data_IF_302087747347
#
_entry.id   IF_302087747347
#
_cell.length_a   1.000
_cell.length_b   1.000
_cell.length_c   1.000
_cell.angle_alpha   90.00
_cell.angle_beta   90.00
_cell.angle_gamma   90.00
#
_symmetry.space_group_name_H-M   'P 1'
#
loop_
_entity.id
_entity.type
_entity.pdbx_description
1 polymer ?
#
# COMPACT_ATOMS: atom_id res chain seq x y z
N UNK A 1 14.63 12.10 5.55
CA UNK A 1 15.11 11.23 6.31
C UNK A 1 14.54 9.60 6.60
N UNK A 2 14.55 8.62 6.54
CA UNK A 2 13.58 7.61 7.27
C UNK A 2 12.76 7.76 7.55
N UNK A 3 12.95 8.33 9.06
CA UNK A 3 11.60 8.39 9.94
C UNK A 3 10.68 9.38 9.43
N UNK A 4 10.46 10.23 7.91
CA UNK A 4 9.46 11.18 7.63
C UNK A 4 9.05 10.02 6.76
N UNK A 5 9.68 8.87 6.25
CA UNK A 5 8.69 8.01 5.49
C UNK A 5 7.96 7.50 6.58
N UNK A 6 8.36 6.94 7.83
CA UNK A 6 7.36 6.45 8.65
C UNK A 6 6.32 7.08 9.14
N UNK A 7 6.74 8.58 9.32
CA UNK A 7 5.74 9.74 9.86
C UNK A 7 4.62 9.53 8.88
N UNK A 8 4.91 9.44 7.26
CA UNK A 8 4.05 9.54 5.79
C UNK A 8 3.30 7.83 6.17
N UNK A 9 3.72 7.31 6.83
CA UNK A 9 2.77 5.66 6.66
C UNK A 9 3.25 4.96 5.56
N UNK A 10 4.31 5.30 4.86
CA UNK A 10 4.96 4.91 3.71
C UNK A 10 5.61 4.03 4.19
N UNK A 11 6.66 3.82 5.22
CA UNK A 11 7.26 2.80 5.87
C UNK A 11 7.20 2.67 7.36
N UNK A 12 6.96 1.03 7.69
CA UNK A 12 6.81 0.33 8.89
C UNK A 12 8.20 0.07 9.61
N UNK A 13 8.38 0.31 10.33
CA UNK A 13 9.85 -0.46 10.89
C UNK A 13 9.73 -1.74 12.08
N UNK A 14 9.81 -2.56 11.87
CA UNK A 14 10.11 -3.45 12.68
C UNK A 14 10.84 -2.76 14.18
N UNK A 15 9.69 -3.26 15.07
CA UNK A 15 10.83 -2.58 16.57
C UNK A 15 11.08 -3.80 17.30
N UNK A 16 12.05 -3.76 18.01
CA UNK A 16 12.85 -5.09 19.03
C UNK A 16 12.14 -4.63 20.44
N UNK A 17 11.56 -5.89 21.10
CA UNK A 17 11.16 -5.97 22.81
C UNK A 17 11.52 -3.84 23.22
N UNK A 18 13.18 -3.78 23.03
CA UNK A 18 13.71 -2.83 23.31
C UNK A 18 13.63 -1.71 23.11
N UNK A 19 12.48 -1.55 21.49
CA UNK A 19 12.21 -0.04 20.68
C UNK A 19 12.88 0.27 19.63
N UNK A 20 13.73 -0.79 19.64
CA UNK A 20 14.70 -0.06 18.48
C UNK A 20 14.32 -0.46 17.26
N UNK A 21 14.58 0.71 15.96
CA UNK A 21 14.00 -0.02 14.49
C UNK A 21 15.14 -0.62 13.75
N UNK A 22 14.55 -1.96 13.05
CA UNK A 22 14.99 -2.77 12.44
C UNK A 22 14.13 -2.44 11.27
N UNK A 23 15.32 -2.89 10.27
CA UNK A 23 14.75 -2.31 8.55
C UNK A 23 15.23 -3.52 7.59
N UNK A 24 14.41 -4.25 6.98
CA UNK A 24 15.18 -5.35 6.45
C UNK A 24 15.47 -5.20 5.01
N UNK A 25 16.23 -6.39 4.13
CA UNK A 25 16.35 -5.59 2.54
C UNK A 25 15.35 -5.13 1.93
N UNK A 26 14.03 -5.48 1.56
CA UNK A 26 13.13 -5.22 1.63
C UNK A 26 12.21 -3.50 1.75
N UNK A 27 12.66 -3.83 2.99
CA UNK A 27 12.13 -1.80 3.60
C UNK A 27 13.29 -0.55 2.72
N UNK A 28 14.68 -1.53 2.55
CA UNK A 28 15.47 -0.68 1.78
C UNK A 28 15.16 -0.41 0.22
N UNK A 29 14.89 -1.69 -0.24
CA UNK A 29 14.28 -1.80 -1.40
C UNK A 29 13.11 -0.08 -1.73
N UNK A 30 12.37 -0.47 -0.87
CA UNK A 30 10.97 0.22 -0.82
C UNK A 30 11.41 1.86 -0.63
N UNK A 31 12.76 2.10 0.12
CA UNK A 31 12.86 3.15 0.70
C UNK A 31 13.71 3.83 -0.71
N UNK A 32 14.19 2.66 -1.73
CA UNK A 32 14.93 3.25 -2.62
C UNK A 32 14.38 3.60 -3.86
N UNK A 33 12.89 2.96 -3.74
CA UNK A 33 11.56 3.11 -4.65
C UNK A 33 10.82 4.74 -4.43
N UNK A 34 10.42 4.98 -3.00
CA UNK A 34 10.37 6.30 -2.75
C UNK A 34 11.11 7.13 -3.10
N UNK A 35 12.75 6.84 -3.45
CA UNK A 35 13.23 8.37 -3.51
C UNK A 35 13.33 8.24 -4.84
N UNK A 36 13.50 7.10 -5.87
CA UNK A 36 13.01 7.45 -7.19
C UNK A 36 11.95 8.10 -7.38
N UNK A 37 10.78 8.08 -7.06
CA UNK A 37 9.33 9.08 -7.43
C UNK A 37 9.30 9.81 -6.79
N UNK A 38 10.61 10.14 -5.92
CA UNK A 38 10.63 11.79 -5.50
C UNK A 38 11.28 12.29 -6.46
N UNK A 39 12.42 12.12 -6.48
CA UNK A 39 13.96 12.60 -6.76
C UNK A 39 13.92 12.64 -8.50
N UNK A 40 13.89 11.40 -9.04
CA UNK A 40 13.66 11.02 -10.92
C UNK A 40 11.87 11.42 -11.18
N UNK A 41 10.94 11.28 -10.51
CA UNK A 41 9.79 11.15 -11.02
C UNK A 41 8.56 12.45 -10.50
N UNK A 42 9.69 13.15 -10.23
CA UNK A 42 9.32 14.27 -9.30
C UNK A 42 8.04 14.52 -8.80
N UNK A 43 7.84 13.92 -7.59
CA UNK A 43 6.67 13.31 -7.06
C UNK A 43 7.05 13.72 -5.49
N UNK A 44 6.08 14.51 -4.86
CA UNK A 44 6.28 14.98 -3.27
C UNK A 44 5.94 13.58 -2.37
N UNK A 45 5.90 13.57 -1.00
CA UNK A 45 5.71 12.41 -0.33
C UNK A 45 4.27 12.47 -0.43
N UNK A 46 3.11 13.47 -0.20
CA UNK A 46 1.85 13.23 -0.16
C UNK A 46 1.19 12.97 -1.69
N UNK A 47 1.99 12.85 -2.90
CA UNK A 47 1.81 12.68 -3.96
C UNK A 47 2.23 10.66 -3.97
N UNK A 48 3.77 10.15 -3.47
CA UNK A 48 3.83 9.08 -3.23
C UNK A 48 2.56 7.97 -2.64
N UNK A 49 2.18 8.92 -0.97
CA UNK A 49 1.20 8.66 -0.32
C UNK A 49 -0.45 8.34 -1.07
N UNK A 50 -0.61 9.27 -1.96
CA UNK A 50 -1.98 9.30 -2.86
C UNK A 50 -1.67 8.20 -3.83
N UNK A 51 -0.74 8.18 -4.71
CA UNK A 51 -0.36 6.97 -5.72
C UNK A 51 -0.32 5.76 -5.11
N UNK A 52 0.07 5.11 -3.99
CA UNK A 52 -0.26 3.57 -3.38
C UNK A 52 -1.67 3.57 -2.60
N UNK A 53 -1.98 4.67 -2.63
CA UNK A 53 -3.27 4.66 -1.88
C UNK A 53 -4.73 4.41 -2.79
N UNK A 54 -4.66 5.04 -4.30
CA UNK A 54 -5.28 4.49 -5.54
C UNK A 54 -4.58 2.70 -5.45
N UNK A 55 -3.84 1.79 -5.11
CA UNK A 55 -3.68 1.10 -5.71
C UNK A 55 -4.69 -0.16 -5.00
N UNK A 56 -5.51 -0.93 -5.26
CA UNK A 56 -6.39 -1.54 -4.33
C UNK A 56 -5.89 -2.99 -4.25
N UNK A 57 -6.23 -3.63 -3.26
CA UNK A 57 -5.95 -5.12 -2.71
C UNK A 57 -6.15 -6.45 -3.96
N UNK A 58 -7.13 -5.98 -4.68
CA UNK A 58 -7.33 -7.20 -5.55
C UNK A 58 -6.66 -6.87 -6.67
N UNK A 59 -6.13 -5.87 -7.25
CA UNK A 59 -4.88 -6.04 -8.49
C UNK A 59 -3.62 -6.81 -8.18
N UNK A 60 -2.99 -6.54 -6.76
CA UNK A 60 -2.19 -7.42 -6.06
C UNK A 60 -1.78 -8.54 -5.61
N UNK A 61 -3.46 -8.97 -5.06
CA UNK A 61 -3.48 -10.22 -4.82
C UNK A 61 -4.85 -10.39 -4.91
N UNK A 62 -5.45 -11.74 -4.52
CA UNK A 62 -6.65 -12.30 -4.76
C UNK A 62 -7.22 -11.61 -3.27
N UNK A 63 -8.24 -11.05 -3.40
CA UNK A 63 -9.31 -10.50 -2.30
C UNK A 63 -9.84 -11.78 -1.21
N UNK A 64 -9.97 -11.94 -0.10
CA UNK A 64 -10.35 -12.64 0.93
C UNK A 64 -11.24 -12.36 1.95
N UNK A 65 -12.88 -12.12 2.38
CA UNK A 65 -13.45 -11.50 3.46
C UNK A 65 -12.99 -12.14 4.51
N UNK A 66 -12.25 -13.17 4.81
CA UNK A 66 -12.15 -13.46 5.85
C UNK A 66 -11.00 -12.55 6.34
N UNK A 67 -9.98 -12.50 5.96
CA UNK A 67 -8.90 -11.99 6.10
C UNK A 67 -8.59 -10.49 5.91
N UNK A 68 -9.16 -9.96 5.19
CA UNK A 68 -9.25 -8.68 4.42
C UNK A 68 -10.71 -7.32 5.18
N UNK A 69 -11.51 -8.26 5.81
CA UNK A 69 -12.81 -7.65 5.79
C UNK A 69 -13.76 -7.92 4.56
N UNK A 70 -14.75 -7.91 4.55
CA UNK A 70 -16.16 -7.41 3.83
C UNK A 70 -15.55 -6.31 2.65
N UNK A 71 -15.71 -6.62 1.16
CA UNK A 71 -15.05 -5.69 0.17
C UNK A 71 -15.89 -4.53 0.28
N UNK A 72 -17.17 -4.71 0.60
CA UNK A 72 -17.96 -3.19 0.55
C UNK A 72 -18.14 -2.68 1.78
N UNK A 73 -16.89 -3.12 3.08
CA UNK A 73 -16.74 -2.26 3.80
C UNK A 73 -15.68 -2.15 4.22
N UNK A 74 -14.75 -1.75 3.03
CA UNK A 74 -13.47 -1.14 3.01
C UNK A 74 -12.98 0.08 2.91
N UNK A 75 -12.84 0.39 3.73
CA UNK A 75 -12.59 2.07 3.68
C UNK A 75 -11.96 2.29 2.81
N UNK A 76 -10.42 1.94 2.75
CA UNK A 76 -9.47 2.21 1.59
C UNK A 76 -9.72 2.16 0.34
N UNK A 77 -11.07 1.50 0.07
CA UNK A 77 -11.16 1.54 -1.43
C UNK A 77 -12.15 2.78 -0.86
N UNK A 78 -13.14 2.76 -0.03
CA UNK A 78 -14.53 4.09 -0.37
C UNK A 78 -13.68 5.50 -0.22
N UNK A 79 -12.69 5.40 0.29
CA UNK A 79 -11.93 7.13 0.60
C UNK A 79 -11.20 7.47 -0.09
N UNK A 80 -10.02 6.39 -0.66
CA UNK A 80 -9.02 6.14 -1.37
C UNK A 80 -7.73 7.20 -0.77
N UNK A 81 -8.15 7.92 0.29
CA UNK A 81 -7.08 8.57 0.85
C UNK A 81 -5.49 8.20 1.34
N UNK A 82 -5.82 7.59 1.79
CA UNK A 82 -4.75 6.80 2.30
C UNK A 82 -4.56 4.87 2.17
N UNK A 83 -3.53 4.62 1.92
CA UNK A 83 -3.15 3.31 1.50
C UNK A 83 -3.53 1.95 2.79
N UNK A 84 -4.26 0.76 2.94
CA UNK A 84 -5.26 0.10 3.31
C UNK A 84 -4.39 -0.19 4.56
N UNK A 85 -3.04 -0.35 4.82
CA UNK A 85 -2.18 -0.34 6.07
C UNK A 85 -1.98 0.47 6.47
N UNK A 86 -2.07 2.03 6.06
CA UNK A 86 -2.67 3.21 7.18
C UNK A 86 -4.18 3.03 7.86
N UNK A 87 -4.70 2.45 7.09
CA UNK A 87 -6.38 2.97 7.87
C UNK A 87 -6.22 1.68 8.75
N UNK A 88 -6.00 0.27 8.53
CA UNK A 88 -6.29 -0.79 9.04
C UNK A 88 -5.63 -0.53 10.41
N UNK A 89 -3.88 -0.40 10.65
CA UNK A 89 -3.37 -0.27 11.56
C UNK A 89 -4.09 0.79 12.78
N UNK A 90 -4.60 2.04 11.97
CA UNK A 90 -5.03 3.22 12.93
C UNK A 90 -6.30 2.57 12.99
N UNK A 91 -7.12 1.59 13.16
CA UNK A 91 -8.72 0.84 13.09
C UNK A 91 -7.81 -0.31 14.53
N UNK A 92 -6.99 -0.57 14.53
CA UNK A 92 -6.57 -2.12 14.91
C UNK A 92 -6.94 -3.19 14.35
N UNK A 93 -7.67 -2.69 13.46
CA UNK A 93 -7.94 -4.16 12.22
C UNK A 93 -6.72 -4.87 12.12
N UNK A 94 -5.36 -4.68 11.82
CA UNK A 94 -4.42 -5.04 11.78
C UNK A 94 -2.94 -4.83 12.38
N UNK A 95 -2.28 -5.95 12.35
CA UNK A 95 -0.41 -4.90 13.53
C UNK A 95 0.23 -4.67 12.20
N UNK A 96 1.59 -4.00 12.68
CA UNK A 96 2.75 -3.73 12.06
C UNK A 96 2.81 -4.94 11.25
N UNK A 97 3.36 -6.20 11.67
CA UNK A 97 3.42 -6.84 11.52
C UNK A 97 2.85 -8.19 10.28
N UNK A 98 1.48 -8.18 10.49
CA UNK A 98 0.37 -8.70 9.71
C UNK A 98 1.02 -7.53 8.32
N UNK A 99 0.83 -6.52 8.44
CA UNK A 99 0.88 -5.64 7.31
C UNK A 99 2.32 -5.93 6.56
N UNK A 100 3.22 -5.82 7.33
CA UNK A 100 4.79 -6.67 6.65
C UNK A 100 4.86 -7.66 6.14
N UNK A 101 3.78 -8.51 6.61
CA UNK A 101 3.77 -9.68 5.34
C UNK A 101 2.66 -9.72 3.90
N UNK A 102 1.79 -8.73 4.29
CA UNK A 102 1.04 -8.39 3.55
C UNK A 102 1.30 -8.10 2.11
N UNK A 103 1.10 -8.45 0.87
CA UNK A 103 1.97 -8.75 -0.36
C UNK A 103 1.06 -7.44 -1.11
N UNK A 104 -0.02 -7.12 -0.48
CA UNK A 104 -0.08 -5.46 -0.98
C UNK A 104 0.40 -4.13 -0.20
N UNK A 105 1.07 -4.67 0.92
CA UNK A 105 2.22 -3.67 1.21
C UNK A 105 3.22 -3.44 0.98
N UNK A 106 3.88 -4.93 0.38
CA UNK A 106 5.27 -5.22 0.03
C UNK A 106 5.41 -5.05 -1.38
N UNK A 107 4.64 -5.23 -2.17
CA UNK A 107 4.59 -4.50 -3.87
C UNK A 107 4.15 -3.27 -4.05
N UNK A 108 3.38 -2.65 -3.42
CA UNK A 108 3.07 -1.59 -3.61
C UNK A 108 4.17 -0.10 -4.08
N UNK A 109 5.19 -0.42 -3.12
CA UNK A 109 6.46 0.30 -3.27
C UNK A 109 7.29 0.07 -3.73
N UNK A 110 7.63 -1.59 -4.65
CA UNK A 110 8.45 -1.85 -5.46
C UNK A 110 8.49 -1.43 -6.88
N UNK A 111 9.68 -1.05 -6.94
CA UNK A 111 10.42 -0.34 -8.39
C UNK A 111 10.40 -1.53 -9.43
N UNK A 112 9.51 -2.08 -9.69
CA UNK A 112 9.38 -3.30 -10.57
C UNK A 112 9.01 -2.52 -11.82
N UNK A 113 9.20 -3.56 -13.06
CA UNK A 113 8.61 -2.62 -14.19
C UNK A 113 6.63 -2.84 -13.94
N UNK A 114 6.55 -3.91 -13.32
CA UNK A 114 5.21 -4.54 -13.23
C UNK A 114 4.58 -2.78 -12.52
N UNK A 115 5.42 -2.56 -11.58
CA UNK A 115 4.32 -1.09 -10.87
C UNK A 115 4.93 -0.41 -11.57
N UNK A 116 5.79 -0.38 -12.29
CA UNK A 116 5.28 0.84 -13.03
C UNK A 116 4.77 0.72 -14.06
N UNK A 117 4.06 -0.07 -15.05
CA UNK A 117 2.75 -0.08 -15.85
C UNK A 117 1.84 0.01 -14.66
N UNK A 118 1.66 -0.87 -13.70
CA UNK A 118 0.45 -0.48 -13.08
C UNK A 118 -0.22 1.18 -12.82
N UNK A 119 1.06 1.75 -12.06
CA UNK A 119 1.27 3.02 -11.79
C UNK A 119 0.75 4.04 -12.88
N UNK A 120 1.22 3.98 -14.20
CA UNK A 120 0.69 4.82 -15.61
C UNK A 120 -0.75 4.09 -15.81
N UNK A 121 -0.68 2.94 -16.08
CA UNK A 121 -2.73 2.74 -16.30
C UNK A 121 -3.62 3.43 -15.13
N UNK A 122 -3.25 3.19 -14.01
CA UNK A 122 -4.17 4.13 -12.71
C UNK A 122 -4.15 5.77 -13.26
N UNK A 123 -2.86 6.27 -13.65
CA UNK A 123 -3.07 7.79 -13.80
C UNK A 123 -4.27 7.94 -15.51
N UNK A 124 -4.53 7.20 -16.21
CA UNK A 124 -5.01 6.64 -17.36
C UNK A 124 -6.82 6.33 -17.10
N UNK A 125 -7.15 5.48 -16.28
CA UNK A 125 -8.03 4.65 -15.37
C UNK A 125 -8.77 6.00 -15.28
N UNK A 126 -10.54 5.47 -15.98
CA UNK A 126 -11.33 6.09 -15.90
C UNK A 126 -11.63 5.36 -14.00
N UNK A 127 -12.95 6.08 -14.04
CA UNK A 127 -13.52 6.33 -12.30
C UNK A 127 -14.06 4.67 -11.67
N UNK A 128 -14.59 4.29 -13.18
CA UNK A 128 -15.30 3.33 -12.95
C UNK A 128 -14.84 1.95 -13.14
N UNK A 129 -13.52 1.91 -13.31
CA UNK A 129 -12.45 0.88 -14.25
C UNK A 129 -11.38 0.75 -12.39
N UNK A 130 -11.69 1.44 -12.03
CA UNK A 130 -11.26 1.33 -10.39
C UNK A 130 -12.64 0.67 -9.28
N UNK A 131 -13.61 0.18 -10.24
CA UNK A 131 -14.43 -0.84 -9.44
C UNK A 131 -14.01 -1.86 -9.08
N UNK A 132 -13.88 -2.64 -7.38
CA UNK A 132 -13.96 -3.94 -7.57
C UNK A 132 -14.43 -4.91 -8.41
N UNK A 133 -14.02 -6.11 -8.36
CA UNK A 133 -14.56 -7.00 -9.51
C UNK A 133 -15.65 -7.69 -8.82
N UNK A 134 -17.11 -7.54 -9.46
CA UNK A 134 -18.21 -7.87 -8.59
C UNK A 134 -17.96 -9.43 -7.85
N UNK A 135 -18.41 -9.98 -7.05
CA UNK A 135 -17.79 -10.84 -6.08
C UNK A 135 -19.19 -11.84 -7.10
N UNK A 136 -18.14 -13.04 -8.23
CA UNK A 136 -18.56 -14.16 -8.06
C UNK A 136 -19.71 -14.71 -6.92
N UNK A 137 -21.22 -14.57 -7.25
CA UNK A 137 -22.75 -14.99 -6.78
C UNK A 137 -21.56 -16.52 -6.53
N UNK A 138 -21.45 -17.44 -6.01
CA UNK A 138 -21.45 -18.64 -5.55
C UNK A 138 -22.87 -19.50 -6.06
N UNK A 139 -23.24 -20.03 -6.79
CA UNK A 139 -24.69 -20.97 -7.05
C UNK A 139 -23.95 -22.31 -6.11
#
# INVERSE_FOLDING_TARGET
TIRLYEMEGLLIPFRTPTGRRLYSYEDLRRIECIRHLIHDEGLNLAGVRRLVALLPCWRLKPHNDETDGPMAECTAIQQEKEPCWIIRRREGKRSDEECRRCEVYRNALSCSQEMKTLYRELATCKPQDLRPPQASSSD
#
